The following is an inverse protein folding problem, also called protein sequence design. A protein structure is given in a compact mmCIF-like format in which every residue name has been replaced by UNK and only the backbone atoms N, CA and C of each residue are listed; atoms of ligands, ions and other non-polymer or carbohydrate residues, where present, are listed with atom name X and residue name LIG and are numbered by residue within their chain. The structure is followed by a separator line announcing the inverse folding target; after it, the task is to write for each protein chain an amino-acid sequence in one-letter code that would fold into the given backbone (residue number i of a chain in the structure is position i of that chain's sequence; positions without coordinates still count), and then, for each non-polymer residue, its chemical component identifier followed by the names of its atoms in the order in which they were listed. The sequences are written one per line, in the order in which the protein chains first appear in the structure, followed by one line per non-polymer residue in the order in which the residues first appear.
data_IF_680082606595
#
_entry.id   IF_680082606595
#
_cell.length_a   1.000
_cell.length_b   1.000
_cell.length_c   1.000
_cell.angle_alpha   90.00
_cell.angle_beta   90.00
_cell.angle_gamma   90.00
#
_symmetry.space_group_name_H-M   'P 1'
#
loop_
_entity.id
_entity.type
_entity.pdbx_description
1 polymer ?
#
# COMPACT_ATOMS: atom_id res chain seq x y z
N UNK A 1 10.19 14.04 32.57
CA UNK A 1 10.96 14.69 31.30
C UNK A 1 10.88 13.68 30.40
N UNK A 2 10.92 11.87 30.55
CA UNK A 2 10.68 10.85 29.48
C UNK A 2 9.38 10.70 28.99
N UNK A 3 8.32 10.50 30.42
CA UNK A 3 6.96 10.51 29.99
C UNK A 3 6.24 11.77 29.01
N UNK A 4 6.77 12.39 28.81
CA UNK A 4 7.11 13.85 28.48
C UNK A 4 6.98 13.57 26.70
N UNK A 5 8.26 12.24 26.44
CA UNK A 5 8.67 12.47 25.07
C UNK A 5 8.40 11.46 24.53
N UNK A 6 7.41 10.36 24.96
CA UNK A 6 6.65 9.56 25.07
C UNK A 6 5.31 9.58 24.14
N UNK A 7 4.81 10.52 25.17
CA UNK A 7 3.53 11.59 24.56
C UNK A 7 3.69 11.73 23.15
N UNK A 8 4.63 12.97 22.87
CA UNK A 8 5.02 13.47 21.59
C UNK A 8 5.18 12.15 20.75
N UNK A 9 5.97 11.08 21.01
CA UNK A 9 5.75 10.24 20.04
C UNK A 9 4.85 9.56 19.36
N UNK A 10 3.43 9.29 20.56
CA UNK A 10 2.68 8.73 20.32
C UNK A 10 1.52 9.49 19.29
N UNK A 11 1.83 11.04 19.78
CA UNK A 11 0.71 11.77 19.12
C UNK A 11 1.70 11.72 17.08
N UNK A 12 2.85 12.08 17.15
CA UNK A 12 3.52 11.92 15.73
C UNK A 12 3.07 10.75 14.99
N UNK A 13 3.09 9.70 15.85
CA UNK A 13 2.32 8.42 15.05
C UNK A 13 1.09 8.77 14.73
N UNK A 14 0.20 9.62 15.44
CA UNK A 14 -1.05 9.56 14.87
C UNK A 14 -1.20 10.14 13.55
N UNK A 15 -0.68 11.16 13.77
CA UNK A 15 -0.43 12.43 13.00
C UNK A 15 0.51 11.89 11.13
N UNK A 16 1.21 10.45 11.58
CA UNK A 16 1.84 9.80 10.51
C UNK A 16 0.82 9.05 9.50
N UNK A 17 -0.18 8.51 10.39
CA UNK A 17 -1.29 7.57 9.19
C UNK A 17 -1.93 8.32 8.30
N UNK A 18 -2.58 9.30 8.43
CA UNK A 18 -3.22 9.83 7.42
C UNK A 18 -2.08 10.74 6.71
N UNK A 19 -1.36 11.06 7.26
CA UNK A 19 -0.22 11.42 5.82
C UNK A 19 0.02 10.44 4.92
N UNK A 20 0.73 9.25 5.50
CA UNK A 20 0.60 7.65 4.93
C UNK A 20 -0.36 7.33 3.60
N UNK A 21 -1.79 7.36 4.31
CA UNK A 21 -2.81 7.38 3.37
C UNK A 21 -2.62 8.00 2.37
N UNK A 22 -2.18 9.51 2.24
CA UNK A 22 -2.87 10.90 1.63
C UNK A 22 -1.35 10.20 0.38
N UNK A 23 -0.21 9.94 1.16
CA UNK A 23 0.69 9.68 0.28
C UNK A 23 0.73 8.56 -0.93
N UNK A 24 -0.15 7.47 -0.15
CA UNK A 24 -0.22 6.40 -1.01
C UNK A 24 -1.18 6.53 -2.23
N UNK A 25 -2.59 7.59 -1.71
CA UNK A 25 -3.70 8.05 -2.55
C UNK A 25 -2.82 8.80 -3.67
N UNK A 26 -1.85 9.91 -3.20
CA UNK A 26 -0.97 10.31 -4.15
C UNK A 26 -0.49 9.59 -5.45
N UNK A 27 0.16 8.82 -5.17
CA UNK A 27 1.06 8.11 -5.96
C UNK A 27 -0.01 6.89 -6.62
N UNK A 28 -0.53 6.36 -6.12
CA UNK A 28 -1.52 5.60 -7.19
C UNK A 28 -2.04 6.21 -7.95
N UNK A 29 -2.46 7.70 -7.83
CA UNK A 29 -3.11 8.74 -8.85
C UNK A 29 -2.39 8.95 -9.76
N UNK A 30 -1.18 8.98 -9.48
CA UNK A 30 0.24 9.34 -10.40
C UNK A 30 -0.28 8.35 -11.63
N UNK A 31 0.19 6.89 -11.16
CA UNK A 31 0.48 5.88 -12.06
C UNK A 31 -1.21 5.36 -12.50
N UNK A 32 -2.07 5.67 -11.86
CA UNK A 32 -3.08 5.53 -12.59
C UNK A 32 -3.60 6.63 -13.60
N UNK A 33 -3.41 7.76 -13.64
CA UNK A 33 -3.38 9.13 -14.39
C UNK A 33 -2.52 8.74 -15.61
N UNK A 34 -0.94 8.68 -15.29
CA UNK A 34 -0.40 8.19 -16.20
C UNK A 34 -0.99 6.97 -17.06
N UNK A 35 -1.06 5.43 -16.79
CA UNK A 35 -0.90 4.98 -17.11
C UNK A 35 -2.14 4.60 -17.96
N UNK A 36 -3.08 5.47 -17.71
CA UNK A 36 -4.55 4.95 -18.39
C UNK A 36 -4.65 6.61 -19.52
N UNK A 37 -3.76 7.49 -19.49
CA UNK A 37 -3.82 8.25 -20.38
C UNK A 37 -2.90 7.57 -21.39
N UNK A 38 -1.71 7.13 -20.94
CA UNK A 38 -0.85 6.24 -22.21
C UNK A 38 -1.60 5.28 -22.90
N UNK A 39 -2.59 4.47 -22.34
CA UNK A 39 -3.65 3.27 -22.99
C UNK A 39 -4.83 3.96 -23.30
N UNK A 40 -4.67 5.28 -23.71
CA UNK A 40 -5.76 5.57 -24.59
C UNK A 40 -7.10 6.06 -24.02
N UNK A 41 -7.36 6.22 -22.18
CA UNK A 41 -8.36 6.07 -21.82
C UNK A 41 -7.80 7.61 -21.21
N UNK A 42 -8.80 8.60 -21.56
CA UNK A 42 -8.53 10.21 -20.98
C UNK A 42 -9.05 10.01 -19.39
N UNK A 43 -8.05 10.08 -18.36
CA UNK A 43 -8.66 10.25 -16.89
C UNK A 43 -8.29 11.61 -16.94
N UNK A 44 -9.03 12.67 -15.95
CA UNK A 44 -8.60 13.83 -15.41
C UNK A 44 -8.13 13.68 -13.87
N UNK A 45 -6.99 14.06 -13.50
CA UNK A 45 -6.33 13.57 -12.30
C UNK A 45 -6.87 13.83 -10.97
N UNK A 46 -8.26 14.93 -10.81
CA UNK A 46 -9.39 14.86 -10.11
C UNK A 46 -9.66 13.85 -9.83
N UNK A 47 -10.07 13.03 -10.88
CA UNK A 47 -10.83 11.91 -10.86
C UNK A 47 -10.28 11.09 -10.45
N UNK A 48 -8.89 10.20 -11.23
CA UNK A 48 -8.03 9.57 -10.47
C UNK A 48 -7.85 9.69 -8.98
N UNK A 49 -7.88 10.74 -8.59
CA UNK A 49 -7.21 11.17 -7.02
C UNK A 49 -8.55 10.56 -6.31
N UNK A 50 -9.52 11.44 -6.60
CA UNK A 50 -10.92 10.88 -5.53
C UNK A 50 -11.15 9.19 -6.17
N UNK A 51 -10.24 8.73 -7.05
CA UNK A 51 -11.29 6.50 -6.87
C UNK A 51 -9.67 6.16 -6.10
N UNK A 52 -8.74 6.92 -6.18
CA UNK A 52 -7.18 6.07 -5.57
C UNK A 52 -8.12 6.34 -3.45
N UNK A 53 -8.45 7.46 -3.78
CA UNK A 53 -8.69 7.86 -2.24
C UNK A 53 -9.95 7.45 -1.94
N UNK A 54 -10.45 6.68 -2.62
CA UNK A 54 -11.65 5.98 -1.96
C UNK A 54 -11.43 4.74 -1.84
N UNK A 55 -10.75 4.11 -2.70
CA UNK A 55 -9.85 2.63 -2.51
C UNK A 55 -9.47 2.39 -1.33
N UNK A 56 -8.51 3.50 -0.74
CA UNK A 56 -7.67 3.44 -0.01
C UNK A 56 -8.45 3.95 1.62
N UNK A 57 -9.27 3.23 1.13
CA UNK A 57 -10.13 3.14 2.69
C UNK A 57 -10.18 1.88 3.12
N UNK A 58 -9.67 0.79 1.94
CA UNK A 58 -8.84 -0.75 2.61
C UNK A 58 -8.36 -0.87 3.35
N UNK A 59 -7.22 0.23 3.04
CA UNK A 59 -5.89 0.46 4.32
C UNK A 59 -6.09 0.81 5.63
N UNK A 60 -7.37 1.51 5.77
CA UNK A 60 -7.71 2.22 7.17
C UNK A 60 -8.55 0.82 7.31
N UNK A 61 -9.54 0.36 6.85
CA UNK A 61 -10.43 -1.06 7.53
C UNK A 61 -9.06 -1.97 7.71
N UNK A 62 -8.03 -2.12 7.45
CA UNK A 62 -6.87 -2.92 8.16
C UNK A 62 -6.37 -2.54 8.81
N UNK A 63 -5.74 -1.43 9.35
CA UNK A 63 -5.20 -0.43 10.22
C UNK A 63 -5.98 -1.01 11.37
N UNK A 64 -7.39 -1.04 11.47
CA UNK A 64 -8.87 -0.89 12.48
C UNK A 64 -8.90 -2.69 12.76
N UNK A 65 -8.55 -3.73 11.69
CA UNK A 65 -8.82 -4.64 12.45
C UNK A 65 -7.35 -5.19 13.01
N UNK A 66 -6.27 -5.04 12.51
CA UNK A 66 -4.64 -5.02 13.25
C UNK A 66 -5.07 -4.64 14.65
N UNK A 67 -5.65 -3.48 15.34
CA UNK A 67 -5.76 -3.06 16.52
C UNK A 67 -7.06 -3.75 17.49
N UNK A 68 -8.17 -4.24 16.21
CA UNK A 68 -8.84 -5.34 16.95
C UNK A 68 -7.66 -6.41 17.58
N UNK A 69 -7.15 -6.80 16.23
CA UNK A 69 -6.42 -8.53 17.08
C UNK A 69 -5.69 -8.05 17.89
N UNK A 70 -5.34 -6.94 18.09
CA UNK A 70 -4.11 -6.61 19.07
C UNK A 70 -4.62 -6.34 20.69
N UNK A 71 -5.99 -5.70 20.24
CA UNK A 71 -6.88 -5.57 21.74
C UNK A 71 -7.48 -6.91 22.43
N UNK A 72 -7.51 -7.71 21.65
CA UNK A 72 -7.75 -9.12 21.47
C UNK A 72 -7.01 -9.97 21.98
N UNK A 73 -5.73 -10.09 22.02
CA UNK A 73 -4.71 -10.51 22.23
C UNK A 73 -4.44 -11.80 21.55
N UNK A 74 -4.80 -11.67 20.15
CA UNK A 74 -4.75 -12.68 19.24
C UNK A 74 -2.80 -12.77 18.40
N UNK A 75 -2.34 -11.16 18.96
CA UNK A 75 -1.16 -10.49 17.86
C UNK A 75 -0.86 -10.11 19.41
N UNK A 76 0.23 -11.05 19.74
CA UNK A 76 1.12 -10.24 20.57
C UNK A 76 2.63 -9.64 19.83
N UNK A 77 2.78 -8.76 20.34
CA UNK A 77 4.01 -7.29 19.95
C UNK A 77 5.00 -7.80 20.78
N UNK A 78 6.17 -8.35 19.82
CA UNK A 78 7.21 -7.89 21.05
C UNK A 78 8.59 -6.92 20.53
N UNK A 79 9.27 -6.11 21.23
CA UNK A 79 9.94 -5.08 20.53
C UNK A 79 10.71 -5.28 18.98
N UNK A 80 11.12 -6.40 19.42
CA UNK A 80 11.75 -7.06 18.18
C UNK A 80 10.79 -7.13 16.80
N UNK A 81 9.42 -7.25 17.28
CA UNK A 81 8.92 -7.77 15.70
C UNK A 81 7.63 -6.55 15.53
N UNK A 82 7.94 -4.84 15.94
CA UNK A 82 6.90 -4.50 15.02
C UNK A 82 7.46 -4.03 13.66
N UNK A 83 8.26 -4.20 12.87
CA UNK A 83 8.76 -4.97 11.20
C UNK A 83 7.63 -5.66 10.71
N UNK A 84 7.38 -6.78 11.54
CA UNK A 84 6.93 -7.71 11.84
C UNK A 84 5.27 -8.13 11.29
N UNK A 85 4.45 -7.03 11.87
CA UNK A 85 3.71 -7.10 11.47
C UNK A 85 3.04 -6.74 10.36
N UNK A 86 3.85 -5.24 9.44
CA UNK A 86 3.57 -5.63 7.81
C UNK A 86 4.16 -6.63 7.24
N UNK A 87 4.93 -7.58 7.76
CA UNK A 87 5.64 -9.12 7.11
C UNK A 87 4.35 -9.82 7.40
N UNK A 88 3.44 -9.70 8.35
CA UNK A 88 2.61 -11.19 8.96
C UNK A 88 1.63 -10.99 7.33
N UNK A 89 1.32 -10.17 6.56
CA UNK A 89 0.69 -9.84 5.67
C UNK A 89 1.38 -9.93 4.25
N UNK A 90 2.74 -9.83 4.31
CA UNK A 90 3.15 -9.86 3.39
C UNK A 90 3.27 -11.02 2.72
N UNK A 91 3.45 -10.99 1.11
CA UNK A 91 4.21 -12.36 0.34
C UNK A 91 6.07 -12.64 0.19
N UNK A 92 6.35 -12.05 1.43
CA UNK A 92 7.40 -12.07 1.66
C UNK A 92 7.87 -13.02 2.79
N UNK A 93 6.82 -13.14 3.86
CA UNK A 93 6.81 -14.63 4.83
C UNK A 93 6.07 -15.74 4.19
N UNK A 94 5.42 -15.96 2.89
CA UNK A 94 5.07 -17.14 2.37
C UNK A 94 6.23 -18.03 1.48
N UNK A 95 7.17 -16.74 1.76
CA UNK A 95 8.35 -17.36 0.43
C UNK A 95 10.00 -17.53 1.56
N UNK A 96 9.59 -16.79 2.88
CA UNK A 96 11.01 -17.06 3.82
C UNK A 96 11.31 -18.55 3.70
N UNK A 97 10.79 -19.50 3.18
CA UNK A 97 11.75 -20.92 2.90
C UNK A 97 12.77 -21.26 2.27
N UNK A 98 12.54 -19.94 1.31
CA UNK A 98 13.42 -19.87 -0.20
C UNK A 98 14.46 -19.07 0.09
N UNK A 99 15.94 -19.77 -0.03
CA UNK A 99 16.86 -18.61 -0.23
C UNK A 99 17.26 -17.66 -1.20
N UNK A 100 16.44 -16.96 -0.78
CA UNK A 100 16.07 -15.49 -2.17
C UNK A 100 17.21 -14.30 -1.60
N UNK A 101 17.69 -13.62 -2.58
CA UNK A 101 18.45 -12.65 -2.22
C UNK A 101 17.74 -11.30 -1.64
N UNK A 102 18.49 -10.35 -0.91
CA UNK A 102 18.02 -9.64 0.13
C UNK A 102 17.20 -8.52 -0.62
N UNK A 103 17.32 -8.23 -2.22
CA UNK A 103 16.55 -7.47 -2.76
C UNK A 103 15.08 -7.86 -3.09
N UNK A 104 15.12 -9.33 -3.71
CA UNK A 104 14.18 -9.71 -3.65
C UNK A 104 12.68 -9.82 -2.45
N UNK A 105 13.74 -9.78 -1.08
CA UNK A 105 12.39 -9.65 -0.03
C UNK A 105 12.18 -8.41 0.51
N UNK A 106 13.17 -7.53 -0.05
CA UNK A 106 12.74 -6.11 -0.09
C UNK A 106 11.34 -6.05 -0.84
N UNK A 107 11.13 -6.61 -2.09
CA UNK A 107 9.93 -6.46 -2.84
C UNK A 107 8.43 -6.95 -2.49
N UNK A 108 8.91 -8.10 -2.05
CA UNK A 108 8.02 -9.19 -1.93
C UNK A 108 7.42 -8.70 -0.35
N UNK A 109 8.50 -8.39 0.50
CA UNK A 109 8.05 -7.65 2.09
C UNK A 109 6.72 -6.80 1.64
N UNK A 110 6.73 -5.94 0.37
CA UNK A 110 5.73 -4.66 0.33
C UNK A 110 4.58 -5.14 -0.61
N UNK A 111 4.76 -6.54 -1.11
CA UNK A 111 3.41 -6.69 -1.54
C UNK A 111 2.89 -7.19 -0.40
N UNK A 112 1.39 -6.87 0.44
CA UNK A 112 0.78 -7.66 1.13
C UNK A 112 -0.92 -8.17 0.13
N UNK A 113 -1.26 -8.77 1.12
CA UNK A 113 -2.79 -9.28 0.69
C UNK A 113 -3.46 -8.13 0.73
N UNK A 114 -3.33 -6.95 1.56
CA UNK A 114 -4.13 -5.61 1.25
C UNK A 114 -3.82 -5.04 0.16
N UNK A 115 -2.60 -4.54 -0.35
CA UNK A 115 -2.78 -4.50 -1.49
C UNK A 115 -3.17 -5.25 -2.79
N UNK A 116 -3.87 -6.25 -2.74
CA UNK A 116 -4.54 -7.21 -3.73
C UNK A 116 -5.65 -6.51 -3.61
N UNK A 117 -6.15 -6.49 -2.39
CA UNK A 117 -7.31 -5.97 -2.15
C UNK A 117 -7.58 -4.19 -2.40
N UNK A 118 -7.31 -3.81 -2.18
CA UNK A 118 -6.91 -2.35 -2.62
C UNK A 118 -6.72 -1.90 -4.34
N UNK A 119 -5.95 -2.57 -4.91
CA UNK A 119 -6.01 -2.80 -6.45
C UNK A 119 -7.48 -3.28 -6.92
N UNK A 120 -8.30 -4.03 -6.46
CA UNK A 120 -9.24 -5.27 -6.48
C UNK A 120 -10.53 -3.82 -6.52
N UNK A 121 -10.43 -3.46 -5.40
CA UNK A 121 -11.50 -2.16 -5.33
C UNK A 121 -11.25 -1.05 -5.93
N UNK A 122 -10.22 -0.46 -6.40
CA UNK A 122 -9.72 0.22 -7.16
C UNK A 122 -10.06 -0.08 -8.22
N UNK A 123 -9.75 -1.30 -8.86
CA UNK A 123 -10.50 -1.42 -10.27
C UNK A 123 -11.91 -1.62 -10.50
N UNK A 124 -12.59 -1.95 -9.43
CA UNK A 124 -14.49 -2.23 -9.70
C UNK A 124 -14.60 -0.63 -9.65
N UNK A 125 -14.47 0.31 -8.74
CA UNK A 125 -14.28 1.89 -8.85
C UNK A 125 -14.26 2.60 -10.15
N UNK A 126 -12.76 2.31 -10.71
CA UNK A 126 -12.68 2.53 -12.30
C UNK A 126 -13.40 2.67 -13.05
N UNK A 127 -13.75 1.03 -13.23
CA UNK A 127 -14.78 0.04 -14.36
C UNK A 127 -15.92 1.16 -14.17
N UNK A 128 -16.88 1.15 -12.91
CA UNK A 128 -18.03 1.58 -12.78
C UNK A 128 -17.82 3.14 -13.21
N UNK A 129 -17.02 3.83 -12.98
CA UNK A 129 -16.84 5.28 -12.66
C UNK A 129 -16.94 5.67 -14.52
N UNK A 130 -16.07 4.93 -15.09
CA UNK A 130 -15.44 5.28 -16.52
C UNK A 130 -16.20 4.19 -17.46
N UNK A 131 -17.37 3.51 -16.86
CA UNK A 131 -18.23 2.28 -17.53
C UNK A 131 -18.01 1.76 -18.66
N UNK A 132 -16.45 0.88 -18.48
CA UNK A 132 -15.41 0.27 -18.84
C UNK A 132 -15.71 -1.34 -18.10
N UNK A 133 -15.64 -2.11 -19.14
CA UNK A 133 -15.36 -3.90 -18.67
C UNK A 133 -14.86 -3.86 -18.02
N UNK A 134 -15.05 -4.95 -16.20
CA UNK A 134 -14.41 -5.56 -15.31
C UNK A 134 -12.98 -5.99 -15.88
N UNK A 135 -12.70 -6.80 -16.65
CA UNK A 135 -12.06 -7.22 -17.08
C UNK A 135 -10.41 -6.43 -17.33
N UNK A 136 -11.10 -5.32 -18.27
CA UNK A 136 -10.17 -3.98 -19.00
C UNK A 136 -9.80 -3.36 -17.85
N UNK A 137 -10.59 -3.17 -17.12
CA UNK A 137 -9.97 -2.35 -15.76
C UNK A 137 -9.05 -2.58 -14.96
N UNK A 138 -9.34 -4.11 -14.54
CA UNK A 138 -8.37 -4.75 -13.91
C UNK A 138 -6.98 -4.68 -14.62
N UNK A 139 -7.44 -5.40 -16.12
CA UNK A 139 -6.02 -5.21 -16.75
C UNK A 139 -5.23 -3.85 -16.41
N UNK A 140 -5.47 -3.08 -17.15
CA UNK A 140 -5.47 -1.98 -16.89
C UNK A 140 -5.05 -1.31 -15.74
N UNK A 141 -5.51 -1.13 -14.74
CA UNK A 141 -5.38 -0.83 -13.53
C UNK A 141 -3.86 -1.42 -12.94
N UNK A 142 -4.23 -2.91 -13.46
CA UNK A 142 -2.99 -3.87 -13.26
C UNK A 142 -1.52 -3.38 -13.31
N UNK A 143 -1.26 -2.95 -14.84
CA UNK A 143 -0.29 -2.84 -15.28
C UNK A 143 -0.01 -1.28 -15.01
N UNK A 144 -0.86 -0.45 -14.77
CA UNK A 144 -0.37 1.05 -14.46
C UNK A 144 -0.09 1.12 -13.05
N UNK A 145 -0.51 0.37 -12.20
CA UNK A 145 -0.38 0.44 -10.73
C UNK A 145 0.98 -0.71 -10.47
N UNK A 146 1.04 -2.05 -10.99
CA UNK A 146 2.33 -2.49 -10.88
C UNK A 146 3.22 -1.93 -11.23
N UNK A 147 3.60 -1.64 -12.80
CA UNK A 147 4.71 -0.86 -12.95
C UNK A 147 4.78 0.21 -11.96
N UNK A 148 4.43 1.14 -11.27
CA UNK A 148 4.88 2.08 -10.45
C UNK A 148 4.98 1.42 -9.11
N UNK A 149 4.65 0.45 -8.38
CA UNK A 149 4.62 -0.67 -7.64
C UNK A 149 6.57 -1.01 -7.48
N UNK A 150 6.66 -1.50 -8.93
CA UNK A 150 7.94 -2.03 -9.22
C UNK A 150 9.04 -1.07 -9.34
N UNK A 151 8.86 0.54 -9.97
CA UNK A 151 9.25 1.37 -9.71
C UNK A 151 9.77 1.84 -8.40
N UNK A 152 8.70 1.68 -7.50
CA UNK A 152 8.76 2.27 -5.81
C UNK A 152 9.81 1.24 -5.32
N UNK A 153 9.48 0.19 -5.48
CA UNK A 153 10.49 -0.87 -4.81
C UNK A 153 12.13 -0.75 -5.39
N UNK A 154 12.32 -0.39 -6.70
CA UNK A 154 13.48 -0.29 -7.46
C UNK A 154 14.24 0.65 -6.61
N UNK A 155 13.60 2.00 -6.56
CA UNK A 155 14.09 3.29 -5.55
C UNK A 155 14.29 2.97 -4.05
N UNK A 156 13.32 2.32 -3.49
CA UNK A 156 13.66 2.08 -2.17
C UNK A 156 14.54 0.91 -1.67
N UNK A 157 14.82 0.30 -2.61
CA UNK A 157 16.18 -0.55 -2.72
C UNK A 157 17.21 -0.14 -3.17
N UNK A 158 17.34 0.94 -3.61
CA UNK A 158 18.74 1.85 -4.35
C UNK A 158 18.48 2.30 -2.87
N UNK A 159 17.99 3.27 -2.11
CA UNK A 159 18.29 4.03 -1.51
C UNK A 159 18.70 3.54 -0.17
N UNK A 160 18.01 2.18 0.27
CA UNK A 160 18.47 1.09 1.89
C UNK A 160 19.90 0.79 0.93
N UNK A 161 20.76 0.66 0.04
CA UNK A 161 21.98 0.70 -0.44
C UNK A 161 23.32 1.57 -0.24
N UNK A 162 22.38 3.03 -0.04
CA UNK A 162 23.21 4.41 -0.31
C UNK A 162 23.30 4.42 1.35
N UNK A 163 21.86 4.20 2.15
CA UNK A 163 22.43 4.79 3.54
C UNK A 163 22.71 3.09 4.05
#
# INVERSE_FOLDING_TARGET
KFLSSERCLDFLNYLWMPIHVIGIALFTTICIFLGFNIMGIRLAFNKAFKYSLQASIVFSFNYLLLTLLKILGVVTYNYNTVDDVYFVQSLGRLFTRFNWPDWAYGILGRISIVEFLFYFVLSIIIAKSIKINFKTSLYKTGISYGIGLCFLGIITTFIGFII
#
